data_IF_549320803995
#
_entry.id   IF_549320803995
#
_cell.length_a   1.000
_cell.length_b   1.000
_cell.length_c   1.000
_cell.angle_alpha   90.00
_cell.angle_beta   90.00
_cell.angle_gamma   90.00
#
_symmetry.space_group_name_H-M   'P 1'
#
loop_
_entity.id
_entity.type
_entity.pdbx_description
1 polymer ?
#
# COMPACT_ATOMS: atom_id res chain seq x y z
N UNK A 1 -10.76 1.78 -35.55
CA UNK A 1 -9.46 2.12 -35.47
C UNK A 1 -9.73 1.88 -33.60
N UNK A 2 -8.46 0.96 -33.58
CA UNK A 2 -8.45 1.15 -31.66
C UNK A 2 -7.52 2.20 -31.11
N UNK A 3 -7.83 2.45 -30.13
CA UNK A 3 -7.18 2.11 -28.59
C UNK A 3 -7.77 2.33 -27.54
N UNK A 4 -8.00 1.11 -27.06
CA UNK A 4 -8.34 0.72 -25.61
C UNK A 4 -7.74 1.69 -24.64
N UNK A 5 -7.79 2.39 -23.74
CA UNK A 5 -7.30 3.39 -23.20
C UNK A 5 -6.66 2.41 -21.94
N UNK A 6 -5.25 2.69 -22.03
CA UNK A 6 -4.73 2.26 -20.89
C UNK A 6 -5.18 2.08 -19.49
N UNK A 7 -5.64 1.11 -18.99
CA UNK A 7 -5.50 1.51 -17.67
C UNK A 7 -4.49 1.49 -16.90
N UNK A 8 -4.05 2.48 -16.66
CA UNK A 8 -2.95 3.26 -15.27
C UNK A 8 -3.26 2.37 -14.22
N UNK A 9 -3.00 1.17 -14.01
CA UNK A 9 -3.07 0.26 -12.87
C UNK A 9 -2.17 0.91 -12.16
N UNK A 10 -2.61 1.67 -11.33
CA UNK A 10 -1.89 2.60 -9.78
C UNK A 10 -1.66 1.64 -9.06
N UNK A 11 -0.88 1.01 -9.03
CA UNK A 11 0.02 -0.29 -7.92
C UNK A 11 0.47 0.37 -6.55
N UNK A 12 -0.48 1.00 -5.73
CA UNK A 12 0.30 1.36 -4.45
C UNK A 12 1.02 -0.04 -4.01
N UNK A 13 2.68 0.09 -3.26
CA UNK A 13 3.01 -0.15 -2.58
C UNK A 13 2.84 0.22 -0.99
N UNK A 14 2.57 -0.82 -0.75
CA UNK A 14 2.01 -0.67 1.27
C UNK A 14 2.83 -1.67 2.08
N UNK A 15 3.44 -0.89 2.97
CA UNK A 15 4.46 -1.75 4.19
C UNK A 15 4.09 -2.05 5.33
N UNK A 16 4.05 -3.35 5.44
CA UNK A 16 3.84 -3.59 6.60
C UNK A 16 5.11 -4.41 7.63
N UNK A 17 4.59 -4.23 8.94
CA UNK A 17 5.90 -4.80 9.63
C UNK A 17 5.10 -5.25 11.02
N UNK A 18 5.25 -6.60 11.92
CA UNK A 18 4.42 -6.92 12.63
C UNK A 18 5.60 -6.60 13.83
N UNK A 19 6.38 -6.51 13.79
CA UNK A 19 7.04 -5.66 14.84
C UNK A 19 7.51 -4.48 15.44
N UNK A 20 7.16 -3.44 14.11
CA UNK A 20 7.50 -2.00 14.09
C UNK A 20 7.02 -1.53 13.54
N UNK A 21 5.48 -1.70 12.83
CA UNK A 21 4.67 -1.24 12.45
C UNK A 21 3.31 -0.76 13.61
N UNK A 22 2.62 0.06 13.23
CA UNK A 22 1.26 0.35 14.13
C UNK A 22 -0.19 0.55 13.35
N UNK A 23 -0.82 0.06 13.93
CA UNK A 23 -2.54 0.27 12.72
C UNK A 23 -2.95 1.62 13.40
N UNK A 24 -2.92 1.98 14.42
CA UNK A 24 -2.70 3.69 14.70
C UNK A 24 -2.55 4.24 14.00
N UNK A 25 -0.92 4.33 13.92
CA UNK A 25 -0.25 5.40 13.34
C UNK A 25 0.80 5.17 12.19
N UNK A 26 0.27 3.65 11.77
CA UNK A 26 0.92 3.62 10.76
C UNK A 26 0.49 4.36 9.10
N UNK A 27 1.54 4.55 8.31
CA UNK A 27 1.08 5.33 6.84
C UNK A 27 0.68 4.15 5.59
N UNK A 28 1.47 3.14 6.20
CA UNK A 28 1.81 2.24 4.95
C UNK A 28 2.81 2.31 3.73
N UNK A 29 3.88 3.79 4.59
CA UNK A 29 5.13 3.97 4.13
C UNK A 29 6.49 2.88 4.36
N UNK A 30 7.70 2.65 4.09
CA UNK A 30 8.82 1.97 5.00
C UNK A 30 9.56 2.61 5.97
N UNK A 31 8.77 3.80 6.01
CA UNK A 31 9.17 4.73 7.17
C UNK A 31 8.09 4.51 8.62
N UNK A 32 6.71 4.26 8.17
CA UNK A 32 5.53 3.76 9.34
C UNK A 32 4.76 3.16 8.54
N UNK A 33 5.25 1.87 8.68
CA UNK A 33 4.12 0.56 8.34
C UNK A 33 2.95 0.10 9.25
N UNK A 34 1.92 0.02 8.47
CA UNK A 34 0.76 -0.78 9.52
C UNK A 34 1.36 -2.11 9.74
N UNK A 35 0.62 -2.16 11.24
CA UNK A 35 1.34 -3.54 12.14
C UNK A 35 1.11 -5.08 10.77
N UNK A 36 -0.69 -4.36 10.66
CA UNK A 36 -1.48 -5.59 9.91
C UNK A 36 -1.46 -5.82 8.39
N UNK A 37 -2.22 -6.58 7.97
CA UNK A 37 -2.88 -6.13 6.54
C UNK A 37 -3.85 -5.79 6.77
N UNK A 38 -4.47 -4.85 6.16
CA UNK A 38 -6.23 -4.59 6.18
C UNK A 38 -7.10 -5.34 5.59
N UNK A 39 -7.66 -5.83 6.35
CA UNK A 39 -8.25 -7.52 6.28
C UNK A 39 -9.56 -6.68 5.00
#
# INVERSE_FOLDING_TARGET
MANSADAVSTQTIVYISEKHGSDENGDGSEGKPFRTPLQ
#
